data_IF_463156459175
#
_entry.id   IF_463156459175
#
_cell.length_a   1.000
_cell.length_b   1.000
_cell.length_c   1.000
_cell.angle_alpha   90.00
_cell.angle_beta   90.00
_cell.angle_gamma   90.00
#
_symmetry.space_group_name_H-M   'P 1'
#
loop_
_entity.id
_entity.type
_entity.pdbx_description
1 polymer ?
#
# COMPACT_ATOMS: atom_id res chain seq x y z
N UNK A 1 14.14 -0.80 -0.94
CA UNK A 1 13.84 -2.52 -1.55
C UNK A 1 12.86 -1.28 -2.99
N UNK A 2 13.15 -2.08 -4.27
CA UNK A 2 12.43 -2.06 -5.46
C UNK A 2 11.00 -1.95 -5.29
N UNK A 3 10.10 -0.76 -5.56
CA UNK A 3 9.20 -0.48 -5.23
C UNK A 3 8.12 -0.47 -6.68
N UNK A 4 9.22 -0.48 -7.86
CA UNK A 4 8.67 0.25 -9.06
C UNK A 4 7.51 -0.82 -9.72
N UNK A 5 6.93 -2.02 -8.88
CA UNK A 5 6.07 -2.76 -9.65
C UNK A 5 4.72 -2.81 -8.51
N UNK A 6 4.41 -1.75 -7.99
CA UNK A 6 3.76 -1.72 -6.35
C UNK A 6 2.58 -0.66 -7.04
N UNK A 7 1.56 -0.60 -6.84
CA UNK A 7 0.91 0.38 -7.09
C UNK A 7 0.67 1.61 -6.58
N UNK A 8 0.95 3.10 -7.41
CA UNK A 8 0.34 4.08 -6.35
C UNK A 8 -1.10 4.56 -6.23
N UNK A 9 -1.22 5.27 -5.48
CA UNK A 9 -2.66 5.88 -5.06
C UNK A 9 -3.58 5.92 -6.37
N UNK A 10 -2.85 6.69 -7.63
CA UNK A 10 -3.71 7.17 -8.52
C UNK A 10 -3.74 6.18 -9.20
N UNK A 11 -3.32 5.08 -9.10
CA UNK A 11 -3.47 3.65 -9.90
C UNK A 11 -4.43 2.59 -8.98
N UNK A 12 -5.02 2.80 -8.20
CA UNK A 12 -6.07 2.28 -7.72
C UNK A 12 -7.09 2.16 -8.51
N UNK A 13 -7.54 0.74 -8.34
CA UNK A 13 -9.11 0.52 -9.38
C UNK A 13 -10.15 1.51 -8.58
N UNK A 14 -10.08 2.22 -7.52
CA UNK A 14 -10.80 2.97 -6.78
C UNK A 14 -10.43 4.73 -6.51
N UNK A 15 -11.53 5.32 -5.97
CA UNK A 15 -11.19 6.85 -5.74
C UNK A 15 -10.73 5.77 -3.82
N UNK A 16 -9.24 6.86 -4.03
CA UNK A 16 -8.67 7.34 -2.82
C UNK A 16 -8.44 8.50 -1.98
N UNK A 17 -9.16 8.70 -0.43
CA UNK A 17 -9.49 9.41 0.68
C UNK A 17 -7.98 9.86 -0.01
N UNK A 18 -7.74 11.43 0.79
CA UNK A 18 -6.33 12.13 0.80
C UNK A 18 -5.87 11.38 2.38
N UNK A 19 -6.37 11.09 3.37
CA UNK A 19 -5.65 10.13 4.69
C UNK A 19 -5.10 8.61 4.00
N UNK A 20 -5.61 7.85 3.15
CA UNK A 20 -5.51 7.08 2.50
C UNK A 20 -4.58 7.28 1.63
N UNK A 21 -4.14 8.10 0.64
CA UNK A 21 -3.02 8.26 0.05
C UNK A 21 -1.85 8.59 0.32
N UNK A 22 -2.00 9.68 1.69
CA UNK A 22 -0.97 9.89 2.30
C UNK A 22 -0.19 8.67 2.73
N UNK A 23 -0.88 8.02 3.60
CA UNK A 23 -0.32 6.73 4.18
C UNK A 23 0.62 5.71 3.39
N UNK A 24 -0.03 5.65 2.20
CA UNK A 24 0.02 4.51 1.29
C UNK A 24 1.60 5.44 0.47
N UNK A 25 1.64 6.52 0.29
CA UNK A 25 2.96 7.40 -0.52
C UNK A 25 3.76 7.36 1.08
N UNK A 26 3.31 7.57 2.13
CA UNK A 26 4.58 7.03 2.95
C UNK A 26 4.95 6.03 3.33
N UNK A 27 3.87 5.00 3.14
CA UNK A 27 4.96 3.36 3.20
C UNK A 27 5.75 2.94 1.68
N UNK A 28 5.43 3.75 0.65
CA UNK A 28 5.89 3.87 -0.53
C UNK A 28 7.78 4.32 -0.19
N UNK A 29 7.73 5.57 0.36
CA UNK A 29 8.87 5.95 0.44
C UNK A 29 9.59 5.52 1.49
N UNK A 30 9.27 4.85 2.24
CA UNK A 30 9.54 4.28 3.49
C UNK A 30 10.17 2.68 2.66
N UNK A 31 10.04 2.27 1.90
CA UNK A 31 10.33 1.38 0.93
C UNK A 31 11.34 1.42 0.26
N UNK A 32 11.35 2.39 -0.09
CA UNK A 32 12.65 2.95 -1.34
C UNK A 32 13.34 3.61 -0.54
N UNK A 33 13.71 4.17 0.96
CA UNK A 33 14.70 4.27 1.89
C UNK A 33 15.08 3.24 2.59
N UNK A 34 14.21 1.81 2.04
CA UNK A 34 14.95 0.59 2.69
C UNK A 34 14.68 0.32 4.21
N UNK A 35 13.72 1.79 4.89
CA UNK A 35 13.58 1.62 6.50
C UNK A 35 12.86 0.61 6.62
N UNK A 36 13.92 -0.91 6.83
CA UNK A 36 13.27 -2.20 7.77
C UNK A 36 12.48 -1.76 8.69
N UNK A 37 13.15 -1.60 10.19
CA UNK A 37 12.46 -1.49 11.53
C UNK A 37 11.52 -0.96 11.67
N UNK A 38 10.87 0.11 10.79
CA UNK A 38 9.57 1.01 10.73
C UNK A 38 8.67 0.74 9.94
N UNK A 39 9.00 -0.69 8.81
CA UNK A 39 7.65 -0.94 8.08
C UNK A 39 6.45 -1.26 8.43
N UNK A 40 6.51 -2.13 10.00
CA UNK A 40 5.16 -2.42 10.79
C UNK A 40 4.15 -1.44 11.28
N UNK A 41 5.00 -0.08 11.15
CA UNK A 41 4.42 1.23 11.54
C UNK A 41 3.44 1.88 10.32
N UNK A 42 4.19 1.91 9.21
CA UNK A 42 3.38 2.33 8.02
C UNK A 42 2.63 1.36 7.78
N UNK A 43 2.60 0.02 8.13
CA UNK A 43 1.55 -0.87 7.40
C UNK A 43 0.22 -0.51 8.33
N UNK A 44 0.38 -0.54 9.70
CA UNK A 44 -0.47 0.01 10.48
C UNK A 44 -1.45 1.35 9.88
N UNK A 45 -0.47 2.43 9.50
CA UNK A 45 -1.10 3.15 9.56
C UNK A 45 -1.94 3.48 7.68
N UNK A 46 -1.56 2.41 7.14
CA UNK A 46 -2.24 2.09 6.00
C UNK A 46 -3.70 1.49 6.15
N UNK A 47 -3.45 0.22 7.24
CA UNK A 47 -4.75 -0.19 7.44
C UNK A 47 -5.73 0.87 8.12
N UNK A 48 -5.39 1.94 8.85
CA UNK A 48 -6.19 2.50 9.64
C UNK A 48 -6.97 3.46 8.96
N UNK A 49 -6.11 3.81 7.78
CA UNK A 49 -6.32 4.98 6.75
C UNK A 49 -7.46 4.23 6.18
N UNK A 50 -7.27 3.21 5.49
CA UNK A 50 -8.37 2.34 4.71
C UNK A 50 -9.74 2.00 4.86
N UNK A 51 -9.58 2.05 6.48
CA UNK A 51 -11.36 1.97 7.15
C UNK A 51 -12.11 3.37 6.74
N UNK A 52 -11.47 4.36 5.72
CA UNK A 52 -11.92 5.29 5.31
C UNK A 52 -13.06 5.07 3.74
N UNK A 53 -12.38 3.76 3.75
CA UNK A 53 -13.43 3.35 2.05
C UNK A 53 -14.18 2.12 2.32
N UNK A 54 -14.99 2.05 1.51
CA UNK A 54 -16.46 0.88 1.86
C UNK A 54 -14.85 -0.93 2.26
N UNK A 55 -15.69 -1.63 2.68
CA UNK A 55 -15.21 -3.09 3.16
C UNK A 55 -14.84 -3.31 2.29
N UNK A 56 -15.27 -3.50 1.02
CA UNK A 56 -14.36 -4.41 -0.33
C UNK A 56 -13.53 -3.41 -0.28
N UNK A 57 -13.01 -2.32 -0.72
CA UNK A 57 -11.69 -1.37 -0.90
C UNK A 57 -10.93 -1.46 0.49
N UNK A 58 -11.14 -1.81 1.67
CA UNK A 58 -10.39 -1.58 2.30
C UNK A 58 -9.92 -3.09 2.43
N UNK A 59 -10.76 -4.24 2.49
CA UNK A 59 -10.37 -5.36 2.38
C UNK A 59 -8.87 -5.49 1.12
N UNK A 60 -9.13 -4.62 -0.25
CA UNK A 60 -8.31 -5.48 -1.05
C UNK A 60 -6.88 -4.14 -0.78
N UNK A 61 -7.51 -3.51 -0.11
CA UNK A 61 -5.81 -2.43 0.77
C UNK A 61 -5.18 -3.01 1.40
N UNK A 62 -5.55 -3.88 2.51
CA UNK A 62 -5.51 -4.67 3.41
C UNK A 62 -4.43 -6.37 2.41
N UNK A 63 -4.68 -6.46 1.56
CA UNK A 63 -4.78 -7.91 0.74
C UNK A 63 -3.69 -7.11 -0.11
N UNK A 64 -3.40 -6.17 -0.84
CA UNK A 64 -2.39 -5.85 -1.58
C UNK A 64 -1.19 -4.87 -0.63
N UNK A 65 -1.25 -3.98 -0.11
CA UNK A 65 -0.24 -3.74 0.67
C UNK A 65 0.49 -4.50 2.08
N UNK A 66 -0.59 -4.62 2.97
CA UNK A 66 -0.23 -5.04 4.03
C UNK A 66 0.17 -6.45 4.25
N UNK A 67 -0.55 -7.30 3.61
CA UNK A 67 -0.30 -8.93 3.39
C UNK A 67 0.47 -9.43 2.12
N UNK A 68 0.96 -8.40 1.83
CA UNK A 68 2.15 -8.19 0.13
C UNK A 68 1.57 -9.11 -0.26
N UNK A 69 0.78 -8.37 -1.44
CA UNK A 69 -0.16 -9.15 -2.53
C UNK A 69 0.69 -8.23 -3.76
N UNK A 70 1.20 -7.07 -3.73
CA UNK A 70 1.84 -6.79 -4.66
C UNK A 70 3.22 -7.63 -5.17
N UNK A 71 3.50 -8.53 -4.06
CA UNK A 71 4.67 -9.47 -4.83
C UNK A 71 4.18 -10.26 -5.59
N UNK A 72 3.24 -10.84 -5.74
CA UNK A 72 2.39 -11.55 -6.86
C UNK A 72 1.85 -11.38 -8.48
N UNK A 73 1.80 -9.65 -8.21
CA UNK A 73 2.07 -8.94 -9.00
C UNK A 73 3.26 -8.57 -10.22
N UNK A 74 4.23 -8.48 -9.58
CA UNK A 74 5.88 -8.26 -9.59
C UNK A 74 6.05 -9.59 -9.89
N UNK A 75 5.58 -10.83 -9.66
CA UNK A 75 6.30 -11.97 -10.51
C UNK A 75 5.68 -12.64 -11.66
N UNK A 76 4.54 -11.28 -12.08
CA UNK A 76 3.90 -11.76 -13.36
C UNK A 76 4.62 -11.14 -14.68
N UNK A 77 5.57 -10.54 -13.80
CA UNK A 77 6.20 -9.35 -15.21
C UNK A 77 7.50 -9.95 -15.46
N UNK A 78 8.08 -10.94 -14.87
CA UNK A 78 9.30 -11.65 -15.22
C UNK A 78 8.83 -12.69 -16.25
#
# INVERSE_FOLDING_TARGET
MDITGILKPEELPFYVPQDLEYAINELLAAWDRDEKDLLDCYLDEVQAAARSVNEKNDAWVRSYYVLGGWKKQSAKVN
#
